data_IF_354097218059
#
_entry.id   IF_354097218059
#
_cell.length_a   1.000
_cell.length_b   1.000
_cell.length_c   1.000
_cell.angle_alpha   90.00
_cell.angle_beta   90.00
_cell.angle_gamma   90.00
#
_symmetry.space_group_name_H-M   'P 1'
#
loop_
_entity.id
_entity.type
_entity.pdbx_description
1 polymer ?
#
# COMPACT_ATOMS: atom_id res chain seq x y z
N UNK A 1 3.55 8.36 17.60
CA UNK A 1 4.41 8.98 17.03
C UNK A 1 4.37 8.55 15.78
N UNK A 2 4.68 7.27 15.18
CA UNK A 2 5.14 6.90 13.92
C UNK A 2 4.42 6.54 12.68
N UNK A 3 3.21 7.35 12.91
CA UNK A 3 2.17 6.73 12.28
C UNK A 3 1.72 7.80 10.40
N UNK A 4 2.32 9.03 10.92
CA UNK A 4 2.95 9.82 9.65
C UNK A 4 3.93 9.39 9.11
N UNK A 5 4.82 9.01 10.00
CA UNK A 5 6.00 8.20 9.07
C UNK A 5 5.21 7.34 8.30
N UNK A 6 4.74 6.42 9.14
CA UNK A 6 4.56 4.85 8.23
C UNK A 6 4.01 5.32 6.81
N UNK A 7 2.77 5.99 6.90
CA UNK A 7 2.01 6.57 5.74
C UNK A 7 2.71 6.82 4.69
N UNK A 8 4.65 7.58 4.66
CA UNK A 8 4.88 8.08 4.29
C UNK A 8 6.00 7.13 3.56
N UNK A 9 6.52 6.05 4.51
CA UNK A 9 7.25 5.40 4.37
C UNK A 9 8.22 4.71 2.84
N UNK A 10 6.78 4.31 2.32
CA UNK A 10 7.07 3.64 0.80
C UNK A 10 6.97 4.79 -0.16
N UNK A 11 6.90 5.78 0.04
CA UNK A 11 6.92 7.01 -0.90
C UNK A 11 8.04 7.69 -0.86
N UNK A 12 8.41 8.03 -0.09
CA UNK A 12 10.42 8.16 0.65
C UNK A 12 11.13 7.89 0.45
N UNK A 13 11.17 6.20 0.17
CA UNK A 13 12.27 5.19 0.08
C UNK A 13 12.29 4.67 -1.56
N UNK A 14 11.21 4.80 -2.11
CA UNK A 14 11.04 4.60 -3.75
C UNK A 14 11.72 5.88 -4.32
N UNK A 15 11.18 7.25 -3.77
CA UNK A 15 12.36 8.67 -4.53
C UNK A 15 13.35 9.01 -3.91
N UNK A 16 13.95 8.50 -2.85
CA UNK A 16 15.07 8.56 -2.50
C UNK A 16 16.26 7.59 -2.71
N UNK A 17 17.39 7.79 -3.16
CA UNK A 17 18.33 6.75 -3.49
C UNK A 17 19.11 6.32 -2.38
N UNK A 18 19.63 5.02 -2.56
CA UNK A 18 19.95 3.64 -2.38
C UNK A 18 21.32 3.54 -1.96
N UNK A 19 21.88 3.16 -0.76
CA UNK A 19 23.10 2.71 -0.29
C UNK A 19 24.17 4.28 -0.01
N UNK A 20 25.13 4.15 -0.82
CA UNK A 20 25.58 5.20 -1.25
C UNK A 20 25.30 6.48 -2.69
N UNK A 21 24.43 6.24 -3.10
CA UNK A 21 23.91 7.04 -4.57
C UNK A 21 22.98 7.31 -4.40
N UNK A 22 22.46 8.63 -4.28
CA UNK A 22 21.50 9.86 -4.39
C UNK A 22 20.45 9.19 -5.55
N UNK A 23 19.44 9.75 -5.56
CA UNK A 23 18.38 9.04 -6.29
C UNK A 23 18.76 9.58 -7.82
N UNK A 24 19.10 10.42 -7.93
CA UNK A 24 20.02 11.06 -9.30
C UNK A 24 21.06 9.81 -9.90
N UNK A 25 22.23 9.84 -9.23
CA UNK A 25 23.42 8.84 -9.37
C UNK A 25 22.77 7.47 -9.19
N UNK A 26 21.65 7.08 -8.40
CA UNK A 26 21.05 5.58 -8.41
C UNK A 26 20.56 5.41 -10.21
N UNK A 27 19.98 6.27 -10.32
CA UNK A 27 19.08 6.15 -12.07
C UNK A 27 20.20 6.21 -12.96
N UNK A 28 21.17 6.97 -12.68
CA UNK A 28 22.48 6.83 -13.89
C UNK A 28 23.22 5.82 -13.97
N UNK A 29 23.24 5.09 -12.57
CA UNK A 29 24.02 3.49 -12.06
C UNK A 29 23.26 2.00 -13.20
N UNK A 30 22.00 2.54 -13.08
CA UNK A 30 20.79 1.54 -13.91
C UNK A 30 20.45 1.99 -14.51
N UNK A 31 20.77 2.96 -15.75
CA UNK A 31 20.47 3.69 -16.95
C UNK A 31 20.88 2.20 -17.84
N UNK A 32 20.03 1.35 -18.74
CA UNK A 32 19.89 0.71 -19.75
C UNK A 32 19.83 -0.88 -18.60
N UNK A 33 20.02 -0.74 -17.44
CA UNK A 33 19.92 -2.02 -17.39
C UNK A 33 17.96 -1.91 -16.49
N UNK A 34 17.58 -3.39 -16.93
CA UNK A 34 16.02 -3.69 -16.37
C UNK A 34 16.48 -4.60 -15.35
N UNK A 35 16.67 -3.74 -13.74
CA UNK A 35 16.22 -4.75 -12.97
C UNK A 35 15.79 -3.44 -11.62
N UNK A 36 15.22 -3.48 -10.95
CA UNK A 36 14.40 -2.58 -9.76
C UNK A 36 14.43 -3.79 -8.03
N UNK A 37 14.27 -3.11 -7.41
CA UNK A 37 13.78 -3.37 -5.82
C UNK A 37 13.11 -2.35 -5.15
N UNK A 38 12.13 -3.11 -4.50
CA UNK A 38 11.69 -1.50 -3.64
C UNK A 38 11.17 -1.80 -2.18
N UNK A 39 11.53 -1.04 -1.04
CA UNK A 39 11.18 -1.80 -0.15
C UNK A 39 9.79 -0.98 0.13
N UNK A 40 8.71 -2.15 1.26
CA UNK A 40 8.05 -1.50 1.47
C UNK A 40 7.65 -1.80 2.87
N UNK A 41 6.41 -1.04 3.62
CA UNK A 41 6.15 -1.55 4.82
C UNK A 41 4.86 -1.10 4.95
N UNK A 42 4.42 -1.81 5.41
CA UNK A 42 2.29 -2.32 5.75
C UNK A 42 2.00 -2.23 7.61
N UNK A 43 0.75 -2.38 7.68
CA UNK A 43 0.69 -2.00 9.17
C UNK A 43 1.43 -3.43 9.93
N UNK A 44 1.38 -4.66 9.35
CA UNK A 44 1.75 -5.89 9.84
C UNK A 44 3.03 -6.84 9.43
N UNK A 45 3.73 -6.41 8.00
CA UNK A 45 4.50 -6.79 7.03
C UNK A 45 5.46 -5.81 6.82
N UNK A 46 6.90 -5.88 7.27
CA UNK A 46 7.86 -5.51 5.68
C UNK A 46 8.42 -6.36 4.38
N UNK A 47 8.74 -5.86 3.30
CA UNK A 47 9.20 -6.74 2.24
C UNK A 47 10.13 -5.40 1.45
N UNK A 48 10.64 -6.33 0.84
CA UNK A 48 10.89 -6.13 -0.56
C UNK A 48 10.70 -7.38 -1.51
N UNK A 49 10.39 -6.03 -2.69
CA UNK A 49 9.67 -6.57 -4.10
C UNK A 49 10.37 -5.83 -5.32
N UNK A 50 10.84 -6.93 -5.92
CA UNK A 50 11.52 -6.43 -7.32
C UNK A 50 11.11 -7.63 -8.44
N UNK A 51 12.13 -7.30 -9.62
CA UNK A 51 12.02 -8.16 -10.74
C UNK A 51 13.43 -7.55 -11.48
N UNK A 52 13.47 -8.46 -12.54
CA UNK A 52 14.83 -8.15 -13.16
C UNK A 52 14.86 -9.10 -14.93
N UNK A 53 15.15 -8.59 -15.77
CA UNK A 53 15.81 -9.92 -17.08
C UNK A 53 17.01 -10.66 -16.53
N UNK A 54 16.67 -12.09 -16.92
CA UNK A 54 17.67 -13.11 -17.33
C UNK A 54 19.41 -12.28 -17.04
N UNK A 55 19.61 -11.33 -17.93
CA UNK A 55 20.77 -10.33 -18.31
C UNK A 55 21.00 -9.56 -16.84
N UNK A 56 20.13 -9.24 -16.24
CA UNK A 56 20.19 -7.95 -15.12
C UNK A 56 19.75 -8.43 -13.80
N UNK A 57 20.28 -9.94 -13.71
CA UNK A 57 19.54 -10.72 -12.46
C UNK A 57 20.78 -10.15 -11.60
N UNK A 58 21.93 -10.38 -11.63
CA UNK A 58 23.25 -9.99 -10.61
C UNK A 58 22.73 -8.22 -10.22
N UNK A 59 22.43 -7.44 -11.37
CA UNK A 59 21.70 -6.38 -10.49
C UNK A 59 21.06 -6.40 -9.62
N UNK A 60 19.45 -7.24 -9.95
CA UNK A 60 18.73 -7.34 -9.09
C UNK A 60 19.56 -7.70 -7.64
N UNK A 61 20.64 -8.44 -7.70
CA UNK A 61 20.91 -9.38 -6.06
C UNK A 61 22.03 -8.18 -5.66
N UNK A 62 22.74 -7.26 -6.12
CA UNK A 62 22.92 -6.19 -5.75
C UNK A 62 22.18 -4.67 -5.00
N UNK A 63 20.88 -4.92 -6.29
CA UNK A 63 19.90 -4.15 -5.37
C UNK A 63 18.99 -4.62 -4.18
N UNK A 64 19.05 -6.17 -3.99
CA UNK A 64 18.74 -6.62 -2.55
C UNK A 64 19.73 -6.05 -1.73
N UNK A 65 20.99 -6.38 -1.67
CA UNK A 65 22.28 -6.02 -1.03
C UNK A 65 21.94 -4.78 0.05
N UNK A 66 21.86 -3.68 -1.12
CA UNK A 66 21.98 -2.58 -0.92
C UNK A 66 20.53 -2.32 -0.04
N UNK A 67 19.56 -3.16 -0.38
CA UNK A 67 18.37 -2.50 0.61
C UNK A 67 18.25 -2.96 1.89
N UNK A 68 19.64 -4.28 2.14
CA UNK A 68 19.76 -4.43 3.49
C UNK A 68 20.73 -3.47 4.41
N UNK A 69 21.23 -2.69 3.46
CA UNK A 69 22.17 -1.20 4.37
C UNK A 69 21.69 -0.32 4.51
N UNK A 70 22.66 0.06 5.48
CA UNK A 70 22.08 2.04 5.91
C UNK A 70 20.75 2.61 4.63
N UNK A 71 20.15 3.22 4.80
CA UNK A 71 19.42 4.02 3.36
C UNK A 71 20.35 5.03 3.32
N UNK A 72 19.94 5.52 1.95
CA UNK A 72 21.08 6.55 1.60
C UNK A 72 20.08 7.76 2.52
N UNK A 73 21.41 8.97 2.71
CA UNK A 73 20.90 10.05 2.91
C UNK A 73 20.83 11.08 1.70
N UNK A 74 19.45 11.45 1.31
CA UNK A 74 19.48 12.05 0.13
C UNK A 74 17.95 13.05 0.95
N UNK A 75 18.42 14.11 1.41
CA UNK A 75 17.41 15.00 2.09
C UNK A 75 17.08 16.07 0.56
N UNK A 76 17.30 16.30 -0.91
CA UNK A 76 16.98 17.18 -1.42
C UNK A 76 16.05 16.31 -2.19
N UNK A 77 16.16 14.80 -2.41
CA UNK A 77 15.19 13.95 -2.98
C UNK A 77 14.09 14.14 -2.14
N UNK A 78 13.86 13.79 -0.59
CA UNK A 78 13.00 13.87 0.17
C UNK A 78 12.62 15.46 0.23
N UNK A 79 13.18 16.26 0.26
CA UNK A 79 12.47 17.75 -0.17
C UNK A 79 11.47 18.01 -1.14
N UNK A 80 11.98 17.25 -2.31
CA UNK A 80 11.63 17.72 -3.56
C UNK A 80 10.47 16.95 -3.38
N UNK A 81 10.02 15.97 -2.95
CA UNK A 81 9.15 14.77 -2.88
C UNK A 81 8.26 15.64 -1.65
N UNK A 82 8.53 15.87 -0.94
CA UNK A 82 7.51 16.68 0.38
C UNK A 82 6.78 17.86 -0.56
N UNK A 83 7.19 18.56 -1.03
CA UNK A 83 7.17 19.91 -1.79
C UNK A 83 5.89 19.62 -3.09
N UNK A 84 6.44 18.17 -3.56
CA UNK A 84 5.40 18.26 -4.57
C UNK A 84 4.20 17.08 -3.67
N UNK A 85 4.64 16.48 -2.74
CA UNK A 85 3.24 15.94 -2.00
C UNK A 85 2.36 16.88 -1.13
N UNK A 86 2.77 17.92 -0.63
CA UNK A 86 2.17 19.08 -0.34
C UNK A 86 1.31 19.76 -1.10
N UNK A 87 1.55 19.95 -2.38
CA UNK A 87 0.87 20.50 -3.68
C UNK A 87 -0.59 19.62 -4.20
N UNK A 88 0.01 18.33 -4.05
CA UNK A 88 -1.05 17.09 -4.35
C UNK A 88 -2.36 17.35 -3.70
N UNK A 89 -1.82 17.64 -2.35
CA UNK A 89 -2.41 17.42 -1.30
C UNK A 89 -3.60 17.96 -1.39
N UNK A 90 -2.48 19.59 -0.78
CA UNK A 90 -3.55 20.81 -0.77
C UNK A 90 -5.05 21.06 -1.85
N UNK A 91 -4.69 20.35 -3.82
CA UNK A 91 -5.31 20.29 -4.42
C UNK A 91 -6.53 19.35 -4.27
N UNK A 92 -5.69 17.98 -3.89
CA UNK A 92 -7.22 17.40 -3.50
C UNK A 92 -7.87 16.96 -2.19
N UNK A 93 -7.41 17.93 -1.31
CA UNK A 93 -8.48 18.45 -0.26
C UNK A 93 -9.58 19.33 -0.44
N UNK A 94 -9.40 19.82 -1.97
CA UNK A 94 -10.70 20.56 -2.45
C UNK A 94 -11.21 20.02 -3.35
N UNK A 95 -11.08 18.93 -3.27
CA UNK A 95 -11.93 18.14 -4.09
C UNK A 95 -13.41 17.78 -3.30
N UNK A 96 -14.83 17.52 -3.57
CA UNK A 96 -15.46 17.19 -2.29
C UNK A 96 -15.50 15.62 -2.62
N UNK A 97 -14.80 15.02 -3.22
CA UNK A 97 -14.91 13.54 -3.63
C UNK A 97 -13.59 13.09 -2.47
N UNK A 98 -12.62 13.75 -2.02
CA UNK A 98 -11.60 13.82 -1.22
C UNK A 98 -12.58 13.69 0.54
N UNK A 99 -13.22 14.54 0.75
CA UNK A 99 -14.24 14.37 1.93
C UNK A 99 -14.97 13.67 2.06
N UNK A 100 -15.30 12.40 0.85
CA UNK A 100 -16.49 11.47 1.06
C UNK A 100 -15.80 10.07 1.37
N UNK A 101 -13.94 9.97 0.64
CA UNK A 101 -13.51 8.68 1.02
C UNK A 101 -12.93 9.10 2.51
N UNK A 102 -12.32 10.12 3.10
CA UNK A 102 -12.13 10.80 4.47
C UNK A 102 -12.89 10.15 5.22
N UNK A 103 -14.44 10.56 4.86
CA UNK A 103 -15.78 10.08 5.68
C UNK A 103 -15.80 8.66 5.79
N UNK A 104 -15.48 7.85 4.91
CA UNK A 104 -15.69 6.60 4.41
C UNK A 104 -15.04 5.85 5.69
N UNK A 105 -13.31 6.30 5.70
CA UNK A 105 -12.53 5.68 6.34
C UNK A 105 -12.90 5.77 7.81
N UNK A 106 -13.21 7.14 8.58
CA UNK A 106 -13.56 7.38 9.27
C UNK A 106 -14.92 6.72 10.14
N UNK A 107 -15.90 6.22 9.14
CA UNK A 107 -16.71 5.54 9.80
C UNK A 107 -16.48 4.30 9.66
N UNK A 108 -16.03 4.01 9.04
CA UNK A 108 -15.85 2.34 8.60
C UNK A 108 -14.62 1.50 9.69
N UNK A 109 -13.89 3.01 10.25
CA UNK A 109 -12.48 2.48 11.29
C UNK A 109 -12.65 3.33 12.42
N UNK A 110 -13.90 4.02 12.77
CA UNK A 110 -14.16 5.04 13.82
C UNK A 110 -13.02 5.41 14.55
N UNK A 111 -12.58 6.67 13.38
CA UNK A 111 -11.18 7.39 13.15
C UNK A 111 -10.08 7.16 13.61
N UNK A 112 -10.19 5.73 13.93
CA UNK A 112 -8.81 5.14 13.78
C UNK A 112 -7.27 5.37 12.36
N UNK A 113 -6.72 6.69 13.53
CA UNK A 113 -5.11 7.12 12.82
C UNK A 113 -4.43 6.44 11.55
N UNK A 114 -4.64 5.09 12.07
CA UNK A 114 -3.92 4.55 10.85
C UNK A 114 -4.82 3.99 9.56
N UNK A 115 -5.77 4.47 9.82
CA UNK A 115 -7.09 3.76 8.80
C UNK A 115 -7.44 5.38 8.52
N UNK A 116 -7.38 6.54 8.02
CA UNK A 116 -7.35 7.87 7.75
C UNK A 116 -6.36 8.01 6.55
N UNK A 117 -7.32 8.96 5.35
CA UNK A 117 -6.06 9.18 4.38
C UNK A 117 -4.85 10.25 4.68
N UNK A 118 -3.95 10.57 3.74
CA UNK A 118 -2.92 11.54 4.38
C UNK A 118 -3.50 12.67 3.73
N UNK A 119 -3.11 13.97 4.84
CA UNK A 119 -3.53 15.21 4.65
C UNK A 119 -2.29 16.07 4.52
N UNK A 120 -2.41 17.09 4.29
CA UNK A 120 -1.75 18.29 4.25
C UNK A 120 -1.05 18.15 5.79
N UNK A 121 -1.78 18.50 6.92
CA UNK A 121 -1.37 18.77 7.98
C UNK A 121 -0.20 17.32 8.86
N UNK A 122 -0.68 16.42 8.32
CA UNK A 122 0.12 15.28 8.67
C UNK A 122 1.64 15.57 8.30
N UNK A 123 1.78 15.64 6.72
CA UNK A 123 3.46 16.17 6.20
C UNK A 123 4.34 16.65 7.03
N UNK A 124 3.46 17.78 8.28
CA UNK A 124 4.43 18.87 9.33
C UNK A 124 4.64 17.52 10.62
N UNK A 125 4.21 16.46 10.31
CA UNK A 125 4.59 15.24 11.61
C UNK A 125 5.72 14.54 10.96
N UNK A 126 6.28 14.51 9.67
CA UNK A 126 7.18 13.75 9.08
C UNK A 126 8.17 14.17 9.79
N UNK A 127 9.04 13.26 9.89
CA UNK A 127 10.36 13.55 9.80
C UNK A 127 11.55 12.38 9.12
N UNK A 128 12.42 12.95 8.24
CA UNK A 128 12.90 12.68 7.39
C UNK A 128 14.16 11.50 8.18
N UNK A 129 14.60 12.08 9.71
CA UNK A 129 15.60 10.79 10.23
C UNK A 129 15.07 10.14 10.92
N UNK A 130 13.80 10.07 11.48
CA UNK A 130 12.77 9.43 12.17
C UNK A 130 12.42 8.11 11.12
N UNK A 131 12.03 8.83 9.66
CA UNK A 131 12.17 7.60 8.74
C UNK A 131 13.43 6.56 8.43
N UNK A 132 14.45 7.59 8.35
CA UNK A 132 15.67 6.28 8.32
C UNK A 132 16.14 5.57 9.28
N UNK A 133 15.57 5.93 10.45
CA UNK A 133 15.41 5.32 11.64
C UNK A 133 14.76 4.41 11.24
N UNK A 134 13.55 4.39 11.04
CA UNK A 134 12.29 3.28 10.64
C UNK A 134 12.91 2.09 9.60
N UNK A 135 13.29 2.55 8.80
CA UNK A 135 13.91 1.39 8.03
C UNK A 135 14.85 1.06 8.13
N UNK A 136 16.21 1.68 9.31
CA UNK A 136 17.20 0.75 9.30
C UNK A 136 16.74 -0.15 10.47
N UNK A 137 15.87 -0.41 11.54
CA UNK A 137 15.13 -1.09 12.00
C UNK A 137 14.52 -2.36 11.34
N UNK A 138 13.68 -1.93 10.69
CA UNK A 138 12.67 -3.09 9.55
C UNK A 138 13.63 -3.77 8.60
N UNK A 139 14.59 -3.18 7.86
CA UNK A 139 15.40 -3.94 6.88
C UNK A 139 17.37 -3.94 7.52
N UNK A 140 17.39 -4.12 8.59
CA UNK A 140 18.65 -4.26 9.25
C UNK A 140 19.14 -5.77 9.02
N UNK A 141 18.09 -6.64 9.08
CA UNK A 141 18.67 -8.58 8.76
C UNK A 141 17.89 -9.44 8.02
N UNK A 142 18.66 -9.71 7.31
CA UNK A 142 18.06 -10.35 6.31
C UNK A 142 17.59 -11.82 6.90
N UNK A 143 18.19 -12.22 7.85
CA UNK A 143 17.29 -13.47 8.50
C UNK A 143 16.09 -13.48 8.72
N UNK A 144 15.21 -12.11 8.88
CA UNK A 144 13.94 -12.36 9.44
C UNK A 144 12.98 -12.37 7.97
N UNK A 145 13.56 -12.42 7.43
CA UNK A 145 13.08 -12.46 5.48
C UNK A 145 12.60 -14.03 4.80
N UNK A 146 11.95 -14.31 4.49
CA UNK A 146 11.61 -15.14 3.33
C UNK A 146 11.81 -14.43 1.92
N UNK A 147 13.17 -15.17 0.98
CA UNK A 147 13.11 -14.98 0.39
C UNK A 147 12.61 -15.73 -1.06
N UNK A 148 11.78 -15.57 -2.15
CA UNK A 148 11.08 -16.21 -3.11
C UNK A 148 11.33 -15.23 -4.72
N UNK A 149 11.92 -16.59 -4.97
CA UNK A 149 12.54 -16.08 -6.37
C UNK A 149 11.47 -17.09 -7.73
N UNK A 150 11.00 -16.54 -8.47
CA UNK A 150 10.21 -16.97 -9.01
C UNK A 150 10.57 -16.41 -10.94
N UNK A 151 10.42 -17.21 -11.91
CA UNK A 151 10.89 -16.67 -13.36
C UNK A 151 12.05 -17.99 -14.09
N UNK A 152 12.31 -17.69 -15.15
CA UNK A 152 13.28 -17.78 -15.92
C UNK A 152 14.69 -17.73 -15.73
N UNK A 153 15.21 -18.72 -14.53
CA UNK A 153 16.63 -18.27 -14.34
C UNK A 153 17.41 -19.65 -14.24
N UNK A 154 18.87 -19.71 -14.17
CA UNK A 154 19.62 -20.41 -14.12
C UNK A 154 19.73 -20.70 -12.46
N UNK A 155 19.17 -22.40 -11.93
CA UNK A 155 19.71 -22.51 -10.56
C UNK A 155 21.12 -22.26 -9.92
N UNK A 156 21.53 -22.63 -10.71
CA UNK A 156 23.25 -22.50 -10.44
C UNK A 156 24.23 -21.14 -9.79
N UNK A 157 23.90 -20.39 -10.99
CA UNK A 157 23.49 -19.05 -10.96
C UNK A 157 22.68 -18.31 -10.13
N UNK A 158 21.42 -18.32 -9.75
CA UNK A 158 20.60 -18.08 -8.16
C UNK A 158 21.56 -18.51 -7.40
N UNK A 159 21.44 -19.79 -7.08
CA UNK A 159 22.58 -20.04 -5.91
C UNK A 159 23.79 -19.13 -5.56
N UNK A 160 24.58 -19.20 -6.93
CA UNK A 160 25.90 -18.18 -6.43
C UNK A 160 25.90 -16.51 -6.38
N UNK A 161 24.46 -15.99 -6.69
CA UNK A 161 24.46 -14.75 -6.57
C UNK A 161 23.07 -14.70 -4.89
N UNK A 162 22.80 -15.45 -4.35
CA UNK A 162 22.42 -15.81 -2.74
C UNK A 162 23.72 -15.75 -1.92
N UNK A 163 24.25 -16.93 -2.38
CA UNK A 163 25.53 -17.21 -1.90
C UNK A 163 26.23 -15.57 -1.43
N UNK A 164 26.59 -14.95 -2.55
CA UNK A 164 27.50 -13.79 -2.70
C UNK A 164 26.65 -12.73 -2.47
N UNK A 165 25.52 -12.32 -2.12
CA UNK A 165 24.68 -11.49 -1.91
C UNK A 165 23.49 -11.31 -1.25
N UNK A 166 23.32 -12.33 -0.73
CA UNK A 166 22.26 -12.71 0.55
C UNK A 166 22.95 -13.28 2.07
N UNK A 167 23.77 -14.52 1.53
CA UNK A 167 24.18 -15.17 2.83
C UNK A 167 24.94 -14.45 3.78
N UNK A 168 25.80 -12.76 3.07
CA UNK A 168 26.93 -12.39 4.01
C UNK A 168 26.13 -11.58 4.48
N UNK A 169 24.11 -11.46 4.69
CA UNK A 169 24.02 -10.71 5.04
C UNK A 169 23.43 -10.63 6.92
N UNK A 170 23.07 -9.72 7.39
CA UNK A 170 23.11 -10.13 9.21
C UNK A 170 21.81 -11.10 9.29
N UNK A 171 22.00 -12.15 10.33
CA UNK A 171 20.75 -12.97 10.63
C UNK A 171 20.50 -12.11 12.12
N UNK A 172 19.38 -13.22 12.34
CA UNK A 172 18.37 -12.60 13.96
C UNK A 172 18.71 -14.35 14.71
N UNK A 173 18.73 -14.17 15.67
CA UNK A 173 18.45 -15.08 16.43
C UNK A 173 16.92 -15.94 16.49
N UNK A 174 16.47 -14.74 16.71
CA UNK A 174 15.10 -15.17 16.65
C UNK A 174 14.31 -14.07 15.83
N UNK A 175 13.23 -14.52 14.73
CA UNK A 175 11.95 -14.40 13.85
C UNK A 175 11.22 -13.21 14.49
N UNK A 176 10.94 -12.18 14.32
CA UNK A 176 9.98 -11.05 14.75
C UNK A 176 8.09 -12.14 14.56
N UNK A 177 7.48 -11.36 15.84
CA UNK A 177 6.22 -12.35 15.45
C UNK A 177 4.99 -10.70 15.14
N UNK A 178 4.07 -11.10 14.22
CA UNK A 178 2.90 -9.54 14.33
C UNK A 178 2.47 -9.69 15.39
N UNK A 179 2.08 -8.15 15.82
CA UNK A 179 1.59 -8.06 16.42
C UNK A 179 0.11 -7.43 16.02
N UNK A 180 -0.99 -7.54 16.57
CA UNK A 180 -2.29 -7.15 16.16
C UNK A 180 -3.04 -5.90 16.91
N UNK A 181 -2.55 -4.74 15.77
CA UNK A 181 -3.32 -3.78 16.56
C UNK A 181 -4.42 -3.22 16.71
N UNK A 182 -5.52 -4.35 16.60
CA UNK A 182 -6.40 -3.88 16.67
C UNK A 182 -7.51 -3.25 16.05
N UNK A 183 -7.34 -2.99 14.62
CA UNK A 183 -7.57 -2.26 13.77
C UNK A 183 -8.61 -3.39 13.14
N UNK A 184 -10.08 -2.34 13.66
CA UNK A 184 -11.18 -3.23 13.29
C UNK A 184 -12.15 -2.44 12.65
N UNK A 185 -13.37 -3.27 11.77
CA UNK A 185 -14.04 -2.21 11.70
C UNK A 185 -15.28 -2.18 12.63
N UNK A 186 -15.93 -0.74 12.11
CA UNK A 186 -17.06 -0.19 13.41
C UNK A 186 -18.23 -1.26 13.50
N UNK A 187 -18.91 -1.43 14.76
CA UNK A 187 -19.53 -2.54 14.68
C UNK A 187 -20.68 -1.89 14.66
N UNK A 188 -21.77 -2.82 14.40
CA UNK A 188 -23.35 -2.09 13.99
C UNK A 188 -23.85 -1.28 12.72
N UNK A 189 -24.86 -1.14 12.58
CA UNK A 189 -25.55 -0.58 11.45
C UNK A 189 -25.13 1.00 11.80
N UNK A 190 -24.63 1.87 10.74
CA UNK A 190 -24.11 3.42 10.91
C UNK A 190 -24.27 3.76 9.70
N UNK A 191 -25.19 4.93 9.75
CA UNK A 191 -25.44 5.60 8.89
C UNK A 191 -25.24 6.77 8.59
N UNK A 192 -24.08 7.17 8.27
CA UNK A 192 -23.71 8.57 7.82
C UNK A 192 -24.09 9.65 6.52
N UNK A 193 -24.49 10.62 6.70
CA UNK A 193 -24.36 11.53 5.86
C UNK A 193 -24.06 12.81 6.17
N UNK A 194 -23.56 13.45 4.88
CA UNK A 194 -23.11 14.92 4.84
C UNK A 194 -23.48 15.72 3.33
N UNK A 195 -23.71 16.57 3.38
CA UNK A 195 -23.14 17.54 2.15
C UNK A 195 -22.15 18.56 2.23
N UNK A 196 -21.78 18.86 0.89
CA UNK A 196 -20.48 19.43 0.25
C UNK A 196 -21.28 20.44 -0.51
N UNK A 197 -20.99 22.01 -1.09
CA UNK A 197 -21.00 22.51 -1.70
C UNK A 197 -20.53 22.08 -2.99
N UNK A 198 -21.32 22.42 -4.54
CA UNK A 198 -20.41 21.65 -5.22
C UNK A 198 -21.71 22.87 -6.67
N UNK A 199 -20.73 23.11 -8.02
CA UNK A 199 -20.71 23.43 -8.81
C UNK A 199 -22.74 22.71 -9.70
N UNK A 200 -22.04 21.34 -9.44
CA UNK A 200 -23.00 20.87 -9.89
C UNK A 200 -23.35 19.45 -8.93
N UNK A 201 -24.47 19.38 -8.78
CA UNK A 201 -25.37 19.07 -7.56
C UNK A 201 -25.54 17.01 -8.26
N UNK A 202 -24.77 16.62 -7.26
CA UNK A 202 -24.54 15.10 -7.21
C UNK A 202 -24.53 14.58 -6.16
N UNK A 203 -25.28 12.98 -5.91
CA UNK A 203 -25.00 12.40 -4.68
C UNK A 203 -24.18 10.86 -5.05
N UNK A 204 -23.53 10.57 -3.64
CA UNK A 204 -22.88 9.22 -3.71
C UNK A 204 -22.81 8.53 -2.52
N UNK A 205 -23.34 6.91 -3.04
CA UNK A 205 -23.30 6.38 -2.07
C UNK A 205 -22.84 4.93 -2.16
N UNK A 206 -21.92 4.68 -0.85
CA UNK A 206 -20.90 4.10 -0.39
C UNK A 206 -21.71 3.03 0.13
N UNK A 207 -21.63 1.68 0.15
CA UNK A 207 -22.07 0.57 1.31
C UNK A 207 -21.02 -0.24 1.08
N UNK A 208 -20.92 -0.56 2.97
CA UNK A 208 -20.08 -1.50 3.38
C UNK A 208 -20.82 -2.93 4.19
N UNK A 209 -20.43 -3.91 3.93
CA UNK A 209 -20.66 -5.12 4.51
C UNK A 209 -19.37 -5.94 5.08
N UNK A 210 -19.16 -5.76 6.24
CA UNK A 210 -17.71 -6.31 6.71
C UNK A 210 -17.84 -7.29 7.91
N UNK A 211 -17.43 -7.89 8.06
CA UNK A 211 -17.13 -9.41 9.55
C UNK A 211 -16.24 -10.19 9.05
N UNK A 212 -16.60 -11.18 10.01
CA UNK A 212 -15.66 -12.49 9.74
C UNK A 212 -15.84 -13.67 9.01
N UNK A 213 -15.19 -13.99 8.32
CA UNK A 213 -15.33 -15.53 7.64
C UNK A 213 -14.57 -16.32 7.64
N UNK A 214 -14.38 -17.82 8.22
CA UNK A 214 -13.74 -18.36 7.11
C UNK A 214 -12.79 -18.19 5.90
N UNK A 215 -11.77 -17.98 5.73
CA UNK A 215 -11.16 -18.10 4.38
C UNK A 215 -11.24 -19.81 3.86
N UNK A 216 -11.14 -19.69 2.92
CA UNK A 216 -10.57 -20.79 1.10
C UNK A 216 -10.61 -20.21 0.28
N UNK A 217 -10.40 -21.11 -0.92
CA UNK A 217 -10.02 -20.64 -2.05
C UNK A 217 -11.06 -20.14 -2.91
N UNK A 218 -12.73 -21.36 -2.13
CA UNK A 218 -13.78 -21.45 -2.49
C UNK A 218 -14.34 -20.38 -1.88
N UNK A 219 -14.31 -19.90 -0.88
CA UNK A 219 -15.22 -18.74 -0.14
C UNK A 219 -14.78 -17.35 -0.87
N UNK A 220 -13.20 -17.63 -0.94
CA UNK A 220 -12.75 -16.17 -2.18
C UNK A 220 -13.22 -16.10 -3.13
N UNK A 221 -13.35 -17.45 -4.01
CA UNK A 221 -13.89 -17.11 -5.34
C UNK A 221 -15.69 -17.01 -5.50
N UNK A 222 -16.20 -17.58 -4.67
CA UNK A 222 -17.84 -17.23 -4.40
C UNK A 222 -17.75 -15.73 -4.09
N UNK A 223 -17.06 -14.96 -3.11
CA UNK A 223 -17.43 -13.88 -2.88
C UNK A 223 -16.96 -12.64 -3.80
N UNK A 224 -16.11 -13.00 -4.85
CA UNK A 224 -15.67 -12.43 -6.27
C UNK A 224 -16.79 -12.59 -7.19
N UNK A 225 -17.42 -14.03 -7.10
CA UNK A 225 -18.54 -14.24 -8.49
C UNK A 225 -20.13 -13.20 -7.81
N UNK A 226 -19.93 -12.91 -6.53
CA UNK A 226 -20.90 -12.21 -5.48
C UNK A 226 -21.12 -10.71 -6.07
N UNK A 227 -19.55 -10.29 -6.36
CA UNK A 227 -19.28 -9.11 -5.99
C UNK A 227 -19.61 -8.89 -7.96
N UNK A 228 -19.42 -9.73 -8.76
CA UNK A 228 -19.81 -9.58 -10.29
C UNK A 228 -21.23 -9.91 -10.57
N UNK A 229 -21.96 -10.60 -9.94
CA UNK A 229 -23.85 -10.60 -9.83
C UNK A 229 -24.57 -9.33 -9.04
N UNK A 230 -23.80 -8.98 -8.43
CA UNK A 230 -24.34 -7.54 -7.29
C UNK A 230 -23.99 -6.64 -9.18
N UNK A 231 -22.54 -6.55 -9.01
CA UNK A 231 -22.38 -5.19 -10.50
C UNK A 231 -24.02 -5.47 -10.82
N UNK A 232 -23.61 -6.35 -12.34
CA UNK A 232 -24.77 -6.82 -13.00
C UNK A 232 -26.48 -6.27 -12.59
N UNK A 233 -26.69 -7.06 -11.36
CA UNK A 233 -27.87 -6.77 -11.23
C UNK A 233 -28.51 -4.71 -10.27
N UNK A 234 -27.25 -4.64 -9.91
CA UNK A 234 -27.59 -3.34 -9.35
C UNK A 234 -27.66 -2.10 -11.03
N UNK A 235 -26.41 -2.50 -12.01
CA UNK A 235 -26.37 -1.86 -13.16
C UNK A 235 -27.55 -1.99 -14.02
N UNK A 236 -28.74 -3.08 -14.50
CA UNK A 236 -29.91 -3.65 -14.66
C UNK A 236 -31.08 -2.21 -13.85
N UNK A 237 -31.31 -2.75 -12.68
CA UNK A 237 -32.40 -1.91 -11.64
C UNK A 237 -31.58 -0.40 -11.61
N UNK A 238 -30.57 -0.30 -11.52
CA UNK A 238 -30.58 1.15 -11.01
C UNK A 238 -30.02 2.02 -12.33
N UNK A 239 -29.05 1.46 -13.02
CA UNK A 239 -28.89 2.38 -14.34
C UNK A 239 -29.71 2.33 -15.66
N UNK A 240 -30.42 0.94 -15.68
CA UNK A 240 -31.54 0.65 -17.34
C UNK A 240 -32.53 1.35 -16.72
N UNK A 241 -33.27 0.35 -15.60
CA UNK A 241 -34.52 0.29 -15.50
C UNK A 241 -34.77 1.63 -14.39
N UNK A 242 -34.08 2.35 -13.77
CA UNK A 242 -34.37 3.19 -12.77
C UNK A 242 -33.68 4.75 -12.96
N UNK A 243 -32.89 4.51 -14.49
CA UNK A 243 -31.72 6.14 -15.32
C UNK A 243 -31.39 6.58 -13.71
N UNK A 244 -31.16 5.80 -12.39
CA UNK A 244 -31.13 6.93 -11.36
C UNK A 244 -29.26 7.31 -11.18
N UNK A 245 -28.52 6.31 -12.31
CA UNK A 245 -26.93 6.73 -11.66
C UNK A 245 -26.57 5.72 -13.11
N UNK A 246 -25.29 6.85 -13.54
CA UNK A 246 -24.83 6.22 -14.91
C UNK A 246 -23.88 4.37 -14.68
N UNK A 247 -23.32 4.81 -13.55
CA UNK A 247 -22.55 3.73 -13.03
C UNK A 247 -22.93 3.50 -11.85
N UNK A 248 -22.81 1.98 -11.95
CA UNK A 248 -22.82 1.60 -10.28
C UNK A 248 -21.97 -0.04 -10.29
N UNK A 249 -21.14 -0.17 -8.97
CA UNK A 249 -20.27 -1.16 -9.29
C UNK A 249 -20.83 -1.68 -7.12
N UNK A 250 -19.88 -3.23 -7.52
CA UNK A 250 -20.02 -3.92 -6.59
C UNK A 250 -18.68 -4.78 -6.30
N UNK A 251 -17.79 -4.90 -5.33
CA UNK A 251 -16.91 -5.67 -4.95
C UNK A 251 -17.28 -6.44 -3.72
N UNK A 252 -17.08 -7.68 -3.44
CA UNK A 252 -16.71 -8.41 -2.37
C UNK A 252 -15.53 -9.67 -2.49
N UNK A 253 -14.85 -9.56 -1.27
CA UNK A 253 -13.63 -10.54 -1.38
C UNK A 253 -13.94 -10.61 0.32
N UNK A 254 -12.96 -12.13 0.00
CA UNK A 254 -12.34 -12.66 1.44
C UNK A 254 -10.99 -12.64 1.48
N UNK A 255 -10.21 -12.17 2.54
CA UNK A 255 -9.70 -12.09 2.91
C UNK A 255 -8.68 -12.83 3.99
N UNK A 256 -7.31 -13.29 4.30
CA UNK A 256 -6.81 -13.94 5.01
C UNK A 256 -5.47 -13.12 5.47
N UNK A 257 -5.13 -12.17 6.27
CA UNK A 257 -3.89 -11.51 6.78
C UNK A 257 -4.37 -11.80 8.46
N UNK A 258 -4.23 -11.85 8.97
CA UNK A 258 -4.12 -11.74 10.54
C UNK A 258 -5.35 -12.40 10.82
N UNK A 259 -6.49 -12.18 10.04
CA UNK A 259 -8.10 -12.44 10.71
C UNK A 259 -8.55 -12.63 8.63
N UNK A 260 -9.62 -13.95 9.64
CA UNK A 260 -9.98 -14.19 8.22
C UNK A 260 -11.44 -13.32 8.09
N UNK A 261 -11.72 -12.67 7.23
CA UNK A 261 -12.89 -11.27 7.08
C UNK A 261 -13.20 -11.42 6.05
N UNK A 262 -14.40 -10.72 5.62
CA UNK A 262 -15.14 -10.32 4.46
C UNK A 262 -15.22 -9.10 4.37
N UNK A 263 -15.80 -8.27 3.02
CA UNK A 263 -16.11 -6.99 2.63
C UNK A 263 -16.99 -7.40 1.71
N UNK A 264 -17.82 -6.82 1.41
CA UNK A 264 -19.33 -6.74 0.38
C UNK A 264 -18.74 -4.86 0.32
N UNK A 265 -18.85 -4.21 -0.93
CA UNK A 265 -18.85 -2.79 -1.09
C UNK A 265 -20.06 -2.43 -2.02
N UNK A 266 -20.96 -1.86 -1.76
CA UNK A 266 -21.36 -1.30 -2.97
C UNK A 266 -20.71 0.35 -3.48
N UNK A 267 -20.64 0.73 -4.67
CA UNK A 267 -20.53 2.15 -4.93
C UNK A 267 -21.43 2.63 -5.74
N UNK A 268 -22.31 3.31 -5.66
CA UNK A 268 -23.45 4.10 -6.78
C UNK A 268 -23.34 6.26 -6.41
N UNK A 269 -22.45 6.37 -7.46
CA UNK A 269 -22.36 7.85 -7.85
C UNK A 269 -23.97 8.30 -8.90
N UNK A 270 -24.54 9.00 -8.12
CA UNK A 270 -26.14 9.35 -8.23
C UNK A 270 -26.41 10.59 -9.13
N UNK A 271 -26.96 11.26 -9.96
CA UNK A 271 -27.11 12.50 -10.80
C UNK A 271 -28.00 13.24 -9.88
#
# INVERSE_FOLDING_TARGET
KDIANSKLFNMVFQSTGLGNFNATELQKKLAGKQASVNASLSAYSEGLSGSSTPKDLRTLFELIYLRFQTPANDPDAYNSLMTALRTTLANQEKVPETAFRDSIFATLYDHNARQTNLHVADLDKVNYDELRRIYSERFNAAGDFDFVFTGNFNVDTLRSYVEQYIAPLKAVKKRESITDLNIRPAKGIINNRFVRAMETPKATIARFYMGETPYSLKTAAVANALGQILTQRYLKSIREEGGLAYSVGAAASVSHDLRDEYAVQVFCPVK
#
